data_IF_063840670217
#
_entry.id   IF_063840670217
#
_cell.length_a   1.000
_cell.length_b   1.000
_cell.length_c   1.000
_cell.angle_alpha   90.00
_cell.angle_beta   90.00
_cell.angle_gamma   90.00
#
_symmetry.space_group_name_H-M   'P 1'
#
loop_
_entity.id
_entity.type
_entity.pdbx_description
1 polymer ?
#
# COMPACT_ATOMS: atom_id res chain seq x y z
N UNK A 1 -75.93 4.07 -26.63
CA UNK A 1 -74.50 4.22 -26.23
C UNK A 1 -73.40 4.26 -27.21
N UNK A 2 -73.23 5.67 -27.17
CA UNK A 2 -72.06 6.27 -28.49
C UNK A 2 -70.71 5.08 -28.18
N UNK A 3 -70.69 4.52 -29.38
CA UNK A 3 -69.39 3.48 -29.49
C UNK A 3 -68.24 4.65 -29.67
N UNK A 4 -67.35 4.65 -29.16
CA UNK A 4 -65.97 5.35 -29.76
C UNK A 4 -64.92 5.10 -30.78
N UNK A 5 -64.93 5.26 -31.51
CA UNK A 5 -63.84 4.78 -32.39
C UNK A 5 -62.46 4.24 -32.09
N UNK A 6 -61.54 3.43 -32.06
CA UNK A 6 -60.59 2.83 -31.49
C UNK A 6 -59.79 3.29 -32.79
N UNK A 7 -58.80 4.88 -32.51
CA UNK A 7 -58.08 4.51 -33.21
C UNK A 7 -56.68 3.84 -33.23
N UNK A 8 -56.10 3.25 -34.41
CA UNK A 8 -55.31 2.33 -34.50
C UNK A 8 -53.82 3.53 -34.89
N UNK A 9 -53.04 3.20 -33.73
CA UNK A 9 -51.81 4.17 -33.50
C UNK A 9 -50.77 3.11 -34.22
N UNK A 10 -50.61 3.22 -35.62
CA UNK A 10 -49.68 2.80 -36.16
C UNK A 10 -48.23 3.50 -36.13
N UNK A 11 -47.26 3.93 -36.02
CA UNK A 11 -46.00 4.68 -36.08
C UNK A 11 -45.53 4.69 -34.34
N UNK A 12 -46.45 4.68 -33.41
CA UNK A 12 -45.94 5.44 -32.08
C UNK A 12 -44.98 4.74 -31.35
N UNK A 13 -45.03 3.35 -31.62
CA UNK A 13 -43.62 2.34 -31.10
C UNK A 13 -42.44 2.92 -31.66
N UNK A 14 -42.18 3.15 -32.66
CA UNK A 14 -41.44 3.78 -33.50
C UNK A 14 -40.53 5.03 -33.05
N UNK A 15 -41.39 5.74 -32.44
CA UNK A 15 -41.19 6.93 -32.19
C UNK A 15 -40.75 6.76 -30.83
N UNK A 16 -41.36 6.37 -29.94
CA UNK A 16 -41.47 6.51 -28.63
C UNK A 16 -39.80 5.54 -28.21
N UNK A 17 -39.71 4.62 -29.31
CA UNK A 17 -38.23 3.64 -29.14
C UNK A 17 -37.16 4.48 -29.33
N UNK A 18 -37.21 5.38 -30.47
CA UNK A 18 -36.26 6.37 -31.16
C UNK A 18 -35.69 7.78 -29.94
N UNK A 19 -37.46 7.95 -29.24
CA UNK A 19 -36.88 8.71 -28.09
C UNK A 19 -36.03 8.45 -26.94
N UNK A 20 -36.82 6.64 -26.34
CA UNK A 20 -35.76 6.26 -25.62
C UNK A 20 -34.15 6.08 -25.53
N UNK A 21 -34.29 5.58 -26.86
CA UNK A 21 -33.16 5.59 -27.63
C UNK A 21 -32.01 6.75 -27.69
N UNK A 22 -32.63 7.60 -27.95
CA UNK A 22 -31.79 9.06 -27.64
C UNK A 22 -31.75 9.77 -26.84
N UNK A 23 -33.06 9.93 -25.70
CA UNK A 23 -32.73 10.49 -24.49
C UNK A 23 -32.15 9.36 -23.32
N UNK A 24 -31.97 7.88 -23.45
CA UNK A 24 -31.71 7.47 -22.02
C UNK A 24 -30.53 6.25 -22.48
N UNK A 25 -30.47 5.59 -24.08
CA UNK A 25 -29.77 4.41 -24.36
C UNK A 25 -28.19 5.66 -24.76
N UNK A 26 -28.32 5.85 -25.38
CA UNK A 26 -27.00 6.88 -26.36
C UNK A 26 -26.44 7.52 -25.13
N UNK A 27 -27.26 8.42 -24.44
CA UNK A 27 -26.41 9.21 -23.06
C UNK A 27 -26.00 8.14 -22.08
N UNK A 28 -26.37 6.98 -21.49
CA UNK A 28 -25.88 6.02 -20.74
C UNK A 28 -24.86 5.13 -21.34
N UNK A 29 -24.30 5.06 -22.58
CA UNK A 29 -23.51 4.08 -23.68
C UNK A 29 -22.25 5.43 -23.66
N UNK A 30 -22.63 6.52 -23.79
CA UNK A 30 -21.28 7.51 -23.40
C UNK A 30 -20.79 7.24 -22.37
N UNK A 31 -21.50 7.49 -21.08
CA UNK A 31 -21.24 7.64 -19.68
C UNK A 31 -20.76 6.48 -19.07
N UNK A 32 -20.43 5.20 -20.07
CA UNK A 32 -19.98 3.99 -19.10
C UNK A 32 -18.66 4.24 -19.57
N UNK A 33 -18.12 4.55 -20.66
CA UNK A 33 -16.24 4.46 -21.07
C UNK A 33 -15.94 6.01 -20.26
N UNK A 34 -16.66 6.96 -19.83
CA UNK A 34 -16.40 7.73 -19.22
C UNK A 34 -16.15 7.25 -17.68
N UNK A 35 -17.21 6.60 -16.74
CA UNK A 35 -17.24 6.45 -15.88
C UNK A 35 -15.96 5.43 -15.63
N UNK A 36 -15.88 4.12 -16.32
CA UNK A 36 -14.27 3.57 -16.62
C UNK A 36 -13.26 4.55 -16.37
N UNK A 37 -12.70 5.41 -16.79
CA UNK A 37 -11.66 6.27 -17.04
C UNK A 37 -11.93 6.82 -15.53
N UNK A 38 -12.79 7.09 -15.10
CA UNK A 38 -12.74 8.02 -13.71
C UNK A 38 -12.22 6.75 -12.81
N UNK A 39 -12.91 5.49 -13.16
CA UNK A 39 -12.43 4.43 -12.12
C UNK A 39 -10.99 4.08 -12.06
N UNK A 40 -10.46 4.46 -13.08
CA UNK A 40 -9.22 4.32 -13.59
C UNK A 40 -8.36 5.20 -12.66
N UNK A 41 -8.48 6.30 -12.85
CA UNK A 41 -7.68 7.65 -11.91
C UNK A 41 -7.69 7.43 -10.47
N UNK A 42 -9.48 6.76 -10.21
CA UNK A 42 -9.38 6.48 -9.05
C UNK A 42 -8.49 5.39 -8.20
N UNK A 43 -8.27 4.48 -8.90
CA UNK A 43 -7.64 3.30 -8.75
C UNK A 43 -6.37 3.67 -8.61
N UNK A 44 -5.75 4.42 -9.88
CA UNK A 44 -4.13 4.64 -9.65
C UNK A 44 -4.00 5.34 -8.36
N UNK A 45 -4.90 6.65 -8.24
CA UNK A 45 -5.04 7.27 -6.56
C UNK A 45 -5.07 6.59 -5.49
N UNK A 46 -5.85 5.35 -5.41
CA UNK A 46 -5.56 4.58 -4.50
C UNK A 46 -4.17 3.42 -4.36
N UNK A 47 -3.78 3.00 -5.51
CA UNK A 47 -2.61 2.18 -5.44
C UNK A 47 -1.23 2.93 -5.23
N UNK A 48 -1.26 4.62 -5.85
CA UNK A 48 -0.51 5.01 -5.17
C UNK A 48 -0.41 5.80 -3.57
N UNK A 49 -1.56 5.55 -2.68
CA UNK A 49 -1.50 6.34 -1.69
C UNK A 49 -1.29 4.75 -0.58
N UNK A 50 -1.70 3.48 -0.94
CA UNK A 50 -1.21 2.20 -0.53
C UNK A 50 0.12 1.86 -0.45
N UNK A 51 0.67 1.94 -1.83
CA UNK A 51 2.59 2.13 -2.11
C UNK A 51 3.42 3.47 -0.98
N UNK A 52 2.93 4.30 -1.19
CA UNK A 52 3.42 5.34 -0.37
C UNK A 52 3.13 5.19 1.43
N UNK A 53 2.30 4.18 1.43
CA UNK A 53 1.90 4.02 3.25
C UNK A 53 2.65 2.65 3.35
N UNK A 54 3.21 1.78 2.06
CA UNK A 54 3.78 0.20 2.64
C UNK A 54 5.51 0.62 2.30
N UNK A 55 5.57 1.94 1.38
CA UNK A 55 7.05 2.33 1.58
C UNK A 55 7.79 2.36 2.84
N UNK A 56 7.00 3.22 3.03
CA UNK A 56 7.22 3.57 4.74
C UNK A 56 7.80 2.35 5.94
N UNK A 57 7.44 1.21 5.65
CA UNK A 57 7.64 0.00 5.64
C UNK A 57 8.96 -0.11 6.00
N UNK A 58 9.74 -0.14 4.66
CA UNK A 58 11.36 -0.41 4.54
C UNK A 58 11.97 0.71 4.30
N UNK A 59 11.85 2.18 4.07
CA UNK A 59 12.39 3.55 4.25
C UNK A 59 11.50 4.40 4.97
N UNK A 60 12.50 4.48 6.18
CA UNK A 60 12.04 5.34 7.25
C UNK A 60 12.12 6.79 7.03
N UNK A 61 11.45 7.36 6.79
CA UNK A 61 11.66 9.28 6.99
C UNK A 61 12.94 9.58 8.30
N UNK A 62 12.61 9.03 9.17
CA UNK A 62 13.39 8.94 10.74
C UNK A 62 13.79 7.89 11.08
N UNK A 63 14.94 7.88 11.66
CA UNK A 63 15.26 6.84 12.39
C UNK A 63 14.06 6.45 13.85
N UNK A 64 13.55 5.17 14.21
CA UNK A 64 12.97 5.01 15.21
C UNK A 64 13.49 5.00 16.36
N UNK A 65 12.56 5.69 17.18
CA UNK A 65 13.31 6.03 18.86
C UNK A 65 13.69 4.72 19.18
N UNK A 66 13.09 3.45 19.10
CA UNK A 66 13.58 2.24 19.70
C UNK A 66 14.77 1.21 19.25
N UNK A 67 15.11 1.95 18.32
CA UNK A 67 16.25 1.58 17.34
C UNK A 67 17.60 1.49 18.09
N UNK A 68 18.05 0.21 18.36
CA UNK A 68 19.48 0.56 19.30
C UNK A 68 20.79 0.93 18.56
N UNK A 69 21.19 1.97 18.65
CA UNK A 69 22.50 2.71 18.17
C UNK A 69 23.72 1.82 18.10
N UNK A 70 23.83 0.67 17.41
CA UNK A 70 25.29 -0.46 16.98
C UNK A 70 26.06 -0.20 15.59
N UNK A 71 26.89 -0.80 15.52
CA UNK A 71 27.74 -0.69 14.22
C UNK A 71 26.93 -1.90 13.91
N UNK A 72 26.64 -2.02 12.59
CA UNK A 72 26.19 -2.93 11.71
C UNK A 72 25.01 -2.73 11.31
N UNK A 73 23.84 -1.88 11.80
CA UNK A 73 22.86 -1.75 12.14
C UNK A 73 22.28 -1.11 10.64
N UNK A 74 21.46 -1.27 9.54
CA UNK A 74 21.61 -0.77 8.61
C UNK A 74 20.15 -0.47 8.52
N UNK A 75 19.48 1.13 8.25
CA UNK A 75 18.50 1.60 8.29
C UNK A 75 18.30 2.03 7.08
N UNK A 76 17.33 1.57 6.14
CA UNK A 76 17.08 2.37 4.94
C UNK A 76 16.13 3.28 5.52
N UNK A 77 16.90 4.79 5.06
CA UNK A 77 16.44 6.14 4.38
C UNK A 77 16.02 6.91 3.48
N UNK A 78 14.66 7.23 3.40
CA UNK A 78 14.22 7.94 1.90
C UNK A 78 13.46 9.42 2.30
N UNK A 79 13.74 10.45 1.87
CA UNK A 79 12.99 11.39 1.82
C UNK A 79 11.46 11.05 1.27
N UNK A 80 10.53 11.22 2.16
CA UNK A 80 9.09 12.29 1.17
C UNK A 80 8.82 12.71 -0.14
N UNK A 81 9.63 12.76 -0.76
CA UNK A 81 9.30 13.43 -1.72
C UNK A 81 10.38 12.87 -3.00
N UNK A 82 11.49 11.86 -2.80
CA UNK A 82 12.12 11.00 -3.52
C UNK A 82 11.18 9.61 -3.83
N UNK A 83 10.41 9.33 -2.38
CA UNK A 83 9.36 8.00 -2.08
C UNK A 83 8.62 9.06 -3.34
N UNK A 84 7.68 9.84 -3.34
CA UNK A 84 6.59 10.70 -4.25
C UNK A 84 7.09 10.50 -5.76
N UNK A 85 7.91 10.81 -6.16
CA UNK A 85 8.70 11.03 -7.74
C UNK A 85 8.82 9.54 -8.10
N UNK A 86 8.61 8.41 -7.25
CA UNK A 86 8.32 7.14 -7.67
C UNK A 86 7.36 6.67 -8.13
N UNK A 87 6.16 7.31 -7.74
CA UNK A 87 4.63 7.25 -8.05
C UNK A 87 3.91 6.97 -9.50
N UNK A 88 4.62 8.16 -10.40
CA UNK A 88 4.51 8.09 -11.52
C UNK A 88 5.39 7.03 -12.34
N UNK A 89 6.19 6.65 -11.97
CA UNK A 89 6.83 5.82 -13.08
C UNK A 89 6.29 3.73 -12.29
N UNK A 90 5.47 4.12 -11.22
CA UNK A 90 4.97 2.97 -10.95
C UNK A 90 3.55 2.49 -11.18
N UNK A 91 2.52 3.79 -11.14
CA UNK A 91 1.35 3.54 -11.80
C UNK A 91 0.55 4.32 -12.80
N UNK A 92 1.46 5.43 -12.74
CA UNK A 92 1.25 6.13 -14.44
C UNK A 92 1.66 6.10 -15.43
N UNK A 93 2.76 5.01 -15.32
CA UNK A 93 3.75 5.00 -16.82
C UNK A 93 2.69 4.05 -17.78
N UNK A 94 3.27 4.12 -18.98
CA UNK A 94 2.49 3.28 -20.09
C UNK A 94 3.34 1.89 -19.65
N UNK A 95 2.89 0.58 -20.69
CA UNK A 95 3.05 -0.31 -20.48
C UNK A 95 3.91 -1.25 -21.08
N UNK A 96 4.72 -2.31 -20.52
CA UNK A 96 5.93 -2.75 -20.99
C UNK A 96 6.86 -1.98 -20.43
N UNK A 97 7.16 -1.38 -19.74
CA UNK A 97 8.05 -0.38 -19.33
C UNK A 97 9.39 -1.04 -17.58
N UNK A 98 10.33 -0.90 -18.18
CA UNK A 98 11.16 -1.58 -16.63
C UNK A 98 10.27 -1.05 -15.40
N UNK A 99 10.15 -1.78 -14.41
CA UNK A 99 10.33 -0.70 -13.44
C UNK A 99 11.81 -0.73 -12.39
N UNK A 100 12.52 0.13 -12.19
CA UNK A 100 13.84 0.13 -11.54
C UNK A 100 13.30 1.00 -10.38
N UNK A 101 14.34 1.16 -8.93
CA UNK A 101 14.90 1.40 -7.72
C UNK A 101 15.37 2.91 -8.45
N UNK A 102 16.06 2.80 -9.22
CA UNK A 102 16.91 4.16 -9.66
C UNK A 102 16.38 3.95 -10.72
N UNK A 103 15.47 5.97 -11.53
CA UNK A 103 15.22 6.06 -12.31
C UNK A 103 16.31 6.86 -13.05
N UNK A 104 16.90 6.97 -14.39
CA UNK A 104 18.03 7.92 -14.98
C UNK A 104 17.15 8.98 -15.95
N UNK A 105 15.90 7.98 -16.49
CA UNK A 105 15.12 9.35 -17.16
C UNK A 105 14.26 9.93 -16.44
N UNK A 106 14.14 11.35 -17.83
CA UNK A 106 13.24 12.58 -17.01
C UNK A 106 11.66 11.55 -17.64
N UNK A 107 10.51 12.33 -16.30
CA UNK A 107 9.25 12.04 -16.54
C UNK A 107 8.70 12.72 -17.28
N UNK A 108 7.61 12.46 -18.19
CA UNK A 108 6.71 12.79 -18.93
C UNK A 108 5.48 12.93 -19.26
N UNK A 109 4.44 13.65 -18.61
CA UNK A 109 3.48 13.36 -18.25
C UNK A 109 2.91 13.56 -19.32
N UNK A 110 3.08 13.62 -21.06
CA UNK A 110 2.83 13.74 -22.32
C UNK A 110 3.03 12.16 -22.86
N UNK A 111 4.05 11.98 -22.73
CA UNK A 111 4.64 10.90 -23.88
C UNK A 111 4.90 9.16 -22.58
N UNK A 112 5.32 9.17 -21.63
CA UNK A 112 5.26 8.27 -20.53
C UNK A 112 4.03 7.74 -19.71
N UNK A 113 2.75 8.64 -19.97
CA UNK A 113 1.92 8.14 -19.29
C UNK A 113 0.50 7.17 -19.79
N UNK A 114 0.44 6.35 -19.11
CA UNK A 114 -0.19 5.07 -19.55
C UNK A 114 -1.74 5.46 -20.50
N UNK A 115 -2.26 5.54 -21.86
CA UNK A 115 -2.88 5.36 -22.44
C UNK A 115 -4.22 5.44 -21.95
N UNK A 116 -4.64 4.87 -20.90
CA UNK A 116 -5.94 4.62 -20.03
C UNK A 116 -6.22 6.05 -19.76
N UNK A 117 -5.14 6.69 -19.19
CA UNK A 117 -5.34 7.90 -18.45
C UNK A 117 -5.38 9.21 -19.79
N UNK A 118 -5.43 9.15 -20.66
CA UNK A 118 -5.53 9.69 -21.83
C UNK A 118 -6.67 10.56 -22.42
N UNK A 119 -7.38 11.16 -22.98
CA UNK A 119 -9.02 11.83 -23.35
C UNK A 119 -8.40 12.83 -24.48
N UNK A 120 -9.28 12.95 -25.20
CA UNK A 120 -9.58 13.87 -26.02
C UNK A 120 -10.43 14.93 -25.06
N UNK A 121 -9.83 16.07 -24.85
CA UNK A 121 -10.50 17.16 -24.17
C UNK A 121 -11.54 17.99 -25.12
N UNK A 122 -10.54 18.16 -25.96
CA UNK A 122 -11.19 19.32 -27.04
C UNK A 122 -11.47 18.80 -28.37
N UNK A 123 -12.62 18.78 -28.90
CA UNK A 123 -12.87 18.14 -30.24
C UNK A 123 -11.78 18.90 -31.07
N UNK A 124 -11.05 18.06 -31.92
CA UNK A 124 -9.88 18.16 -32.93
C UNK A 124 -8.28 18.54 -32.50
N UNK A 125 -8.18 17.85 -31.39
CA UNK A 125 -6.83 17.70 -30.37
C UNK A 125 -6.15 16.35 -30.29
N UNK A 126 -5.36 16.22 -30.46
CA UNK A 126 -4.38 14.72 -29.63
C UNK A 126 -5.32 14.78 -28.72
N UNK A 127 -5.14 13.54 -28.12
CA UNK A 127 -5.62 13.21 -26.85
C UNK A 127 -4.26 13.80 -25.76
N UNK A 128 -4.94 14.60 -24.64
CA UNK A 128 -4.35 14.96 -23.37
C UNK A 128 -4.30 13.77 -22.31
N UNK A 129 -3.87 14.73 -21.30
CA UNK A 129 -3.69 13.27 -20.15
C UNK A 129 -4.57 14.18 -19.15
N UNK A 130 -5.92 13.29 -19.14
CA UNK A 130 -6.94 13.43 -17.76
C UNK A 130 -6.65 14.23 -16.53
N UNK A 131 -5.04 14.04 -15.99
CA UNK A 131 -4.76 14.61 -14.57
C UNK A 131 -4.69 15.75 -14.98
N UNK A 132 -5.43 16.83 -14.35
CA UNK A 132 -5.43 18.56 -14.31
C UNK A 132 -3.38 18.61 -13.38
N UNK A 133 -3.28 19.77 -13.98
CA UNK A 133 -1.48 20.26 -13.69
C UNK A 133 -2.40 21.18 -12.00
N UNK A 134 -1.39 20.63 -11.21
CA UNK A 134 -1.68 21.85 -10.11
C UNK A 134 -0.66 23.10 -10.01
N UNK A 135 -0.58 23.48 -11.66
CA UNK A 135 0.08 24.47 -11.51
C UNK A 135 -0.39 25.42 -12.82
N UNK A 136 -0.38 26.76 -12.76
CA UNK A 136 -0.90 27.50 -13.37
C UNK A 136 -0.02 27.29 -15.07
N UNK A 137 1.03 27.17 -15.11
CA UNK A 137 1.97 26.59 -16.20
C UNK A 137 2.22 24.57 -16.02
N UNK A 138 1.59 24.11 -17.14
CA UNK A 138 1.63 22.70 -16.81
C UNK A 138 3.27 22.23 -16.86
N UNK A 139 3.94 21.57 -15.84
CA UNK A 139 5.35 21.43 -16.22
C UNK A 139 5.24 19.51 -16.10
N UNK A 140 4.92 19.15 -17.45
CA UNK A 140 5.24 17.79 -17.94
C UNK A 140 6.10 16.99 -17.50
N UNK A 141 7.78 17.86 -17.00
CA UNK A 141 8.71 16.81 -16.85
C UNK A 141 8.35 16.68 -15.23
N UNK A 142 8.16 17.52 -14.70
CA UNK A 142 7.96 17.05 -13.16
C UNK A 142 7.38 16.00 -12.54
N UNK A 143 7.48 14.90 -11.87
CA UNK A 143 6.70 14.17 -11.39
C UNK A 143 5.19 14.06 -10.83
N UNK A 144 5.84 15.50 -10.03
CA UNK A 144 4.31 15.88 -8.31
C UNK A 144 3.63 16.64 -9.10
N UNK A 145 3.82 17.16 -10.95
CA UNK A 145 2.85 18.43 -11.41
C UNK A 145 1.62 17.72 -10.74
N UNK A 146 1.04 16.59 -11.60
CA UNK A 146 -0.41 15.90 -11.50
C UNK A 146 -0.61 15.28 -10.58
N UNK A 147 -0.58 15.16 -9.51
CA UNK A 147 -0.72 14.64 -7.94
C UNK A 147 -0.22 15.62 -7.01
N UNK A 148 -0.99 15.80 -6.22
CA UNK A 148 -0.54 16.05 -4.41
C UNK A 148 -0.60 14.68 -3.54
N UNK A 149 0.50 14.77 -3.08
CA UNK A 149 0.50 13.58 -1.45
C UNK A 149 0.72 14.59 -0.33
N UNK A 150 -0.11 14.31 0.65
CA UNK A 150 0.26 14.94 1.80
C UNK A 150 0.58 13.54 2.75
N UNK A 151 1.24 13.84 3.63
CA UNK A 151 1.99 12.82 4.36
C UNK A 151 1.88 13.15 6.35
N UNK A 152 1.37 12.92 6.80
CA UNK A 152 1.75 12.61 8.38
C UNK A 152 2.44 11.55 9.10
N UNK A 153 3.84 11.41 9.65
CA UNK A 153 4.11 10.89 10.70
C UNK A 153 4.07 11.17 11.99
N UNK A 154 3.54 10.84 12.49
CA UNK A 154 3.25 10.77 14.07
C UNK A 154 3.00 9.63 15.09
N UNK A 155 2.54 9.98 16.44
CA UNK A 155 2.27 9.01 17.54
C UNK A 155 0.25 8.47 16.46
N UNK A 156 0.12 7.32 17.05
CA UNK A 156 -0.92 6.79 17.29
C UNK A 156 -2.11 7.54 17.68
N UNK A 157 -3.20 8.20 16.87
CA UNK A 157 -4.16 8.98 17.38
C UNK A 157 -4.89 8.48 18.80
N UNK A 158 -5.47 9.40 19.37
CA UNK A 158 -5.76 8.32 21.25
C UNK A 158 -6.55 7.87 21.27
N UNK A 159 -7.73 7.71 20.39
CA UNK A 159 -8.20 6.27 20.02
C UNK A 159 -7.95 5.08 19.87
N UNK A 160 -7.21 5.45 18.93
CA UNK A 160 -6.42 3.86 18.20
C UNK A 160 -5.42 3.60 18.94
N UNK A 161 -4.50 4.48 19.49
CA UNK A 161 -3.47 4.78 20.20
C UNK A 161 -4.06 3.39 21.75
N UNK A 162 -5.07 4.05 22.27
CA UNK A 162 -5.38 3.31 23.45
C UNK A 162 -5.99 1.85 23.19
N UNK A 163 -6.84 1.17 22.28
CA UNK A 163 -7.01 0.16 21.63
C UNK A 163 -5.96 -0.59 21.56
N UNK A 164 -4.46 -0.44 20.70
CA UNK A 164 -3.44 -0.84 20.16
C UNK A 164 -2.96 -1.10 22.02
N UNK A 165 -2.94 -0.01 22.57
CA UNK A 165 -2.54 0.10 24.36
C UNK A 165 -2.67 -1.15 24.99
N UNK A 166 -4.24 -1.27 25.32
CA UNK A 166 -4.92 -2.53 25.72
C UNK A 166 -4.34 -3.76 25.00
N UNK A 167 -4.46 -3.47 23.85
CA UNK A 167 -3.71 -5.30 23.31
C UNK A 167 -2.54 -5.61 23.55
N UNK A 168 -1.50 -4.76 23.61
CA UNK A 168 -0.13 -4.76 24.21
C UNK A 168 -0.07 -4.64 25.50
N UNK A 169 -0.74 -4.12 26.08
CA UNK A 169 -0.62 -4.10 27.66
C UNK A 169 -1.03 -5.50 27.88
N UNK A 170 -1.53 -6.38 27.67
CA UNK A 170 -1.68 -8.49 27.95
C UNK A 170 -0.76 -8.69 27.57
N UNK A 171 0.28 -7.95 27.21
CA UNK A 171 2.06 -8.80 26.57
C UNK A 171 3.13 -7.93 27.31
N UNK A 172 2.27 -7.01 27.73
CA UNK A 172 3.59 -6.17 28.92
C UNK A 172 4.31 -6.58 29.65
N UNK A 173 3.78 -7.63 30.43
CA UNK A 173 4.77 -8.22 31.41
C UNK A 173 5.55 -9.16 30.61
N UNK A 174 5.42 -9.26 28.95
CA UNK A 174 6.81 -10.06 28.34
C UNK A 174 7.62 -9.14 27.97
N UNK A 175 7.58 -7.89 28.72
CA UNK A 175 8.32 -6.55 28.14
C UNK A 175 8.20 -6.28 26.55
N UNK A 176 7.27 -6.87 26.42
CA UNK A 176 6.82 -6.44 24.95
C UNK A 176 6.47 -5.09 24.64
N UNK A 177 7.02 -4.42 23.89
CA UNK A 177 6.44 -2.93 23.17
C UNK A 177 6.51 -2.98 21.68
N UNK A 178 5.70 -2.26 21.27
CA UNK A 178 5.29 -1.79 19.78
C UNK A 178 5.81 -0.18 19.87
N UNK A 179 6.29 -0.24 18.59
CA UNK A 179 6.73 1.63 18.65
C UNK A 179 5.37 2.46 18.14
N UNK A 180 5.06 3.08 18.68
CA UNK A 180 3.80 4.00 18.25
C UNK A 180 4.11 5.23 17.28
N UNK A 181 5.20 5.65 17.37
CA UNK A 181 5.84 6.89 17.04
C UNK A 181 5.80 7.50 15.26
N UNK A 182 5.72 6.01 14.74
CA UNK A 182 5.92 5.41 13.45
C UNK A 182 4.69 5.00 12.59
N UNK A 183 3.55 5.50 12.73
CA UNK A 183 2.13 5.58 12.73
C UNK A 183 2.02 6.82 11.56
N UNK A 184 1.75 6.22 10.24
CA UNK A 184 2.11 6.88 8.35
C UNK A 184 0.56 6.84 8.22
N UNK A 185 0.09 8.01 8.08
CA UNK A 185 -0.81 8.43 7.05
C UNK A 185 -0.56 9.20 5.74
N UNK A 186 -0.89 8.59 4.63
CA UNK A 186 -0.77 9.00 3.21
C UNK A 186 -2.58 9.55 2.84
N UNK A 187 -2.27 10.56 1.61
CA UNK A 187 -3.41 10.95 1.38
C UNK A 187 -2.43 11.16 -0.10
N UNK A 188 -3.17 10.70 -1.41
CA UNK A 188 -2.87 11.02 -2.86
C UNK A 188 -4.21 11.60 -3.23
N UNK A 189 -3.79 12.60 -3.72
CA UNK A 189 -5.15 13.84 -5.07
C UNK A 189 -4.83 13.86 -6.17
N UNK A 190 -5.53 13.42 -6.95
CA UNK A 190 -5.44 13.95 -8.22
C UNK A 190 -6.29 14.96 -8.88
N UNK A 191 -6.46 15.85 -9.36
CA UNK A 191 -7.58 16.55 -9.99
C UNK A 191 -7.90 16.23 -11.35
N UNK A 192 -8.96 15.93 -12.24
CA UNK A 192 -9.24 15.70 -13.37
C UNK A 192 -9.73 17.23 -14.29
N UNK A 193 -9.29 16.92 -15.69
CA UNK A 193 -9.61 17.78 -16.46
C UNK A 193 -10.97 18.02 -16.51
N UNK A 194 -11.73 18.99 -17.21
CA UNK A 194 -12.55 19.28 -17.23
C UNK A 194 -13.18 18.34 -18.62
N UNK A 195 -14.60 17.74 -18.51
CA UNK A 195 -14.97 17.57 -20.13
C UNK A 195 -15.51 18.43 -20.44
N UNK A 196 -14.76 18.88 -21.96
CA UNK A 196 -15.84 19.81 -22.87
C UNK A 196 -16.79 19.73 -23.45
N UNK A 197 -17.74 19.19 -22.89
CA UNK A 197 -19.50 18.49 -22.86
C UNK A 197 -20.02 18.76 -21.73
N UNK A 198 -21.31 19.70 -22.70
CA UNK A 198 -22.24 19.78 -21.86
C UNK A 198 -23.16 18.75 -21.46
N UNK A 199 -23.91 18.89 -20.06
CA UNK A 199 -23.53 19.81 -18.87
C UNK A 199 -22.20 19.15 -18.11
N UNK A 200 -21.06 18.75 -18.43
CA UNK A 200 -20.43 17.73 -17.42
C UNK A 200 -19.16 19.06 -17.64
N UNK A 201 -19.15 19.87 -18.18
CA UNK A 201 -17.99 21.15 -18.58
C UNK A 201 -17.48 21.60 -17.18
N UNK A 202 -18.30 21.76 -16.07
CA UNK A 202 -17.78 22.67 -15.12
C UNK A 202 -17.19 21.51 -14.08
N UNK A 203 -17.55 20.52 -14.06
CA UNK A 203 -17.19 19.67 -13.19
C UNK A 203 -15.87 19.68 -12.40
N UNK A 204 -15.23 20.06 -11.36
CA UNK A 204 -14.29 19.84 -11.03
C UNK A 204 -14.32 19.08 -10.20
N UNK A 205 -13.87 17.45 -10.79
CA UNK A 205 -13.46 16.44 -10.09
C UNK A 205 -12.46 15.98 -9.51
N UNK A 206 -12.09 16.06 -7.91
CA UNK A 206 -10.67 15.42 -6.92
C UNK A 206 -11.49 14.15 -6.89
N UNK A 207 -9.99 13.20 -7.17
CA UNK A 207 -10.13 12.02 -6.47
C UNK A 207 -8.86 11.86 -5.37
N UNK A 208 -9.51 11.27 -4.43
CA UNK A 208 -8.58 11.39 -3.26
C UNK A 208 -8.52 9.81 -2.64
N UNK A 209 -7.38 9.45 -2.17
CA UNK A 209 -7.04 8.33 -1.45
C UNK A 209 -6.41 8.15 -0.17
N UNK A 210 -6.78 7.81 1.28
CA UNK A 210 -6.44 7.84 2.27
C UNK A 210 -6.10 6.63 2.61
N UNK A 211 -4.43 5.99 2.78
CA UNK A 211 -4.15 5.22 3.52
C UNK A 211 -2.97 5.18 4.94
N UNK A 212 -3.20 4.48 5.78
CA UNK A 212 -2.75 4.49 7.33
C UNK A 212 -2.58 2.96 7.52
N UNK A 213 -0.74 3.70 7.84
CA UNK A 213 0.29 2.27 8.27
C UNK A 213 1.03 2.31 9.46
N UNK A 214 1.11 1.51 10.18
CA UNK A 214 1.56 1.46 11.66
C UNK A 214 3.49 1.08 11.25
N UNK A 215 4.32 1.21 10.65
CA UNK A 215 5.40 0.89 10.06
C UNK A 215 7.02 -0.02 10.41
N UNK A 216 6.39 0.40 11.92
CA UNK A 216 7.75 -0.02 13.02
C UNK A 216 7.08 -1.57 13.42
N UNK A 217 6.17 -1.70 13.17
CA UNK A 217 5.77 -3.43 13.06
C UNK A 217 6.55 -3.90 12.25
N UNK A 218 6.81 -3.55 11.13
CA UNK A 218 7.28 -4.28 9.74
C UNK A 218 8.63 -4.41 9.15
N UNK A 219 9.33 -3.78 9.86
CA UNK A 219 10.89 -3.90 9.83
C UNK A 219 11.88 -4.14 11.27
N UNK A 220 12.13 -5.29 10.55
CA UNK A 220 13.16 -6.02 11.19
C UNK A 220 14.74 -5.27 10.69
N UNK A 221 15.23 -4.44 11.91
CA UNK A 221 16.30 -3.75 12.36
C UNK A 221 17.69 -4.63 12.14
N UNK A 222 17.67 -5.77 11.43
CA UNK A 222 18.52 -6.60 11.44
C UNK A 222 18.46 -7.73 12.32
N UNK A 223 18.99 -9.21 12.34
CA UNK A 223 18.29 -10.35 13.12
C UNK A 223 19.02 -10.36 14.67
N UNK A 224 19.58 -8.91 15.14
CA UNK A 224 19.63 -9.06 16.23
C UNK A 224 18.39 -8.27 16.86
N UNK A 225 18.04 -6.98 15.64
CA UNK A 225 16.84 -6.69 16.36
C UNK A 225 15.59 -7.23 16.32
N UNK A 226 14.98 -8.45 15.31
CA UNK A 226 14.29 -9.60 15.38
C UNK A 226 14.43 -10.26 16.95
N UNK A 227 15.80 -10.75 17.34
CA UNK A 227 16.00 -11.83 18.15
C UNK A 227 15.36 -11.19 19.71
N UNK A 228 15.66 -9.86 19.89
CA UNK A 228 15.64 -9.09 21.17
C UNK A 228 14.15 -8.80 20.86
N UNK A 229 13.37 -8.57 19.41
CA UNK A 229 11.62 -8.28 20.18
C UNK A 229 11.25 -9.75 20.05
N UNK A 230 11.71 -11.12 19.53
CA UNK A 230 11.11 -12.15 19.89
C UNK A 230 11.81 -13.07 21.13
N UNK A 231 12.77 -13.18 21.27
CA UNK A 231 12.55 -13.55 22.69
C UNK A 231 11.98 -12.70 23.75
N UNK A 232 11.58 -11.73 23.59
CA UNK A 232 10.63 -11.18 24.47
C UNK A 232 9.22 -11.62 24.40
N UNK A 233 8.70 -12.58 23.67
CA UNK A 233 7.40 -13.04 23.37
C UNK A 233 7.53 -14.55 23.87
N UNK A 234 8.93 -15.12 23.50
CA UNK A 234 9.16 -16.28 24.12
C UNK A 234 8.87 -16.37 25.90
N UNK A 235 7.82 -16.99 26.52
CA UNK A 235 7.92 -17.08 28.10
C UNK A 235 8.68 -18.01 28.52
N UNK A 236 9.13 -18.79 28.02
CA UNK A 236 10.26 -19.69 28.53
C UNK A 236 11.44 -18.57 28.68
N UNK A 237 11.74 -17.60 28.05
CA UNK A 237 13.14 -16.78 28.00
C UNK A 237 13.46 -16.26 29.24
N UNK A 238 11.86 -16.27 30.53
CA UNK A 238 11.69 -15.34 31.71
C UNK A 238 12.04 -16.52 32.94
N UNK A 239 11.91 -18.00 32.51
CA UNK A 239 12.07 -18.94 32.73
C UNK A 239 13.30 -19.72 32.67
N UNK A 240 14.22 -18.90 32.15
CA UNK A 240 15.78 -19.27 32.05
C UNK A 240 16.48 -18.08 33.01
N UNK A 241 15.84 -18.70 34.25
CA UNK A 241 17.16 -18.44 35.94
C UNK A 241 17.51 -19.50 36.48
N UNK A 242 18.58 -18.91 36.99
CA UNK A 242 19.20 -20.24 37.76
C UNK A 242 18.77 -20.76 38.32
N UNK A 243 17.83 -20.80 39.35
CA UNK A 243 17.01 -22.02 40.31
C UNK A 243 16.15 -22.80 39.06
N UNK A 244 15.68 -22.27 38.00
CA UNK A 244 15.11 -23.51 36.71
C UNK A 244 16.39 -23.86 36.28
N UNK A 245 17.67 -23.29 35.80
CA UNK A 245 18.49 -23.95 35.42
C UNK A 245 19.05 -25.26 36.42
N UNK A 246 19.21 -24.68 37.66
CA UNK A 246 19.54 -25.81 38.82
C UNK A 246 18.59 -27.03 38.81
N UNK A 247 17.02 -26.89 38.50
CA UNK A 247 16.28 -27.47 38.81
C UNK A 247 16.33 -28.85 37.61
N UNK A 248 16.01 -27.77 36.16
CA UNK A 248 16.78 -28.63 35.20
C UNK A 248 18.49 -30.03 35.22
N UNK A 249 19.04 -29.15 35.41
CA UNK A 249 20.08 -29.85 36.03
C UNK A 249 19.95 -31.49 36.93
N UNK A 250 18.84 -30.99 37.84
CA UNK A 250 18.88 -32.22 39.14
C UNK A 250 17.85 -33.14 38.41
N UNK A 251 16.86 -32.81 37.12
CA UNK A 251 16.08 -33.56 36.88
C UNK A 251 16.56 -34.31 35.41
N UNK A 252 17.62 -34.10 35.53
CA UNK A 252 18.17 -34.19 34.26
C UNK A 252 19.20 -35.80 34.29
N UNK A 253 19.22 -36.22 36.21
CA UNK A 253 20.10 -37.26 36.31
C UNK A 253 19.32 -38.27 36.44
N UNK A 254 17.78 -38.02 36.29
CA UNK A 254 16.92 -39.40 36.22
C UNK A 254 16.62 -40.00 34.36
N UNK A 255 16.78 -40.95 34.40
CA UNK A 255 16.76 -41.50 32.79
C UNK A 255 15.56 -41.08 31.35
N UNK A 256 14.76 -40.79 32.22
CA UNK A 256 13.29 -39.94 31.59
C UNK A 256 13.68 -38.82 30.96
N UNK A 257 14.92 -37.85 32.40
CA UNK A 257 15.21 -36.40 32.73
C UNK A 257 16.50 -35.99 32.04
N UNK A 258 16.70 -36.34 31.00
CA UNK A 258 18.19 -36.30 29.94
C UNK A 258 17.34 -35.43 28.83
N UNK A 259 16.74 -35.27 28.59
CA UNK A 259 16.28 -34.31 27.69
C UNK A 259 15.97 -32.89 27.97
N UNK A 260 15.50 -32.76 29.47
CA UNK A 260 14.88 -31.07 30.26
C UNK A 260 16.71 -30.88 30.65
N UNK A 261 17.92 -31.55 30.10
CA UNK A 261 19.35 -30.96 30.43
C UNK A 261 19.06 -29.57 29.73
N UNK A 262 19.94 -28.31 30.63
CA UNK A 262 19.64 -26.96 29.52
C UNK A 262 20.67 -27.06 28.42
N UNK A 263 21.35 -27.82 27.92
CA UNK A 263 22.23 -28.57 26.61
C UNK A 263 21.14 -28.81 25.82
N UNK A 264 19.89 -29.40 26.03
CA UNK A 264 19.27 -30.11 25.24
C UNK A 264 18.15 -29.04 25.15
N UNK A 265 17.48 -29.14 26.52
CA UNK A 265 16.36 -27.38 26.44
C UNK A 265 16.52 -26.20 27.01
N UNK A 266 16.72 -25.58 25.60
CA UNK A 266 17.45 -24.57 25.54
C UNK A 266 16.18 -23.21 25.72
N UNK A 267 15.83 -23.19 26.95
CA UNK A 267 14.41 -22.17 27.41
C UNK A 267 14.97 -21.09 26.72
N UNK A 268 13.69 -20.15 26.55
CA UNK A 268 14.27 -19.15 25.49
C UNK A 268 14.93 -18.69 24.26
N UNK A 269 15.57 -19.89 23.52
CA UNK A 269 16.70 -19.77 22.61
C UNK A 269 15.30 -19.57 21.29
N UNK A 270 15.83 -18.29 20.60
CA UNK A 270 15.37 -17.58 19.19
C UNK A 270 16.79 -17.99 18.47
N UNK A 271 16.35 -17.99 17.40
CA UNK A 271 17.57 -18.02 16.44
C UNK A 271 16.55 -17.70 14.97
N UNK A 272 16.70 -16.49 15.04
CA UNK A 272 16.02 -15.75 13.88
C UNK A 272 16.55 -16.09 12.21
N UNK A 273 17.26 -17.07 12.18
CA UNK A 273 18.26 -17.28 10.59
C UNK A 273 17.73 -18.87 10.32
N UNK A 274 17.45 -19.62 10.79
CA UNK A 274 16.93 -20.78 10.91
C UNK A 274 16.43 -20.99 9.17
N UNK A 275 17.01 -21.50 8.14
CA UNK A 275 16.28 -22.17 7.38
C UNK A 275 15.97 -23.34 7.07
N UNK A 276 15.35 -23.79 6.61
CA UNK A 276 14.85 -25.40 6.25
C UNK A 276 15.66 -25.98 5.56
N UNK A 277 16.33 -27.13 5.71
CA UNK A 277 17.37 -27.47 5.14
C UNK A 277 17.60 -27.54 3.55
N UNK A 278 16.43 -27.95 3.14
CA UNK A 278 15.62 -27.87 1.30
C UNK A 278 15.83 -26.39 0.93
N UNK A 279 15.98 -25.54 1.32
CA UNK A 279 16.86 -23.96 1.43
C UNK A 279 17.90 -24.10 1.15
N UNK A 280 18.80 -24.59 1.76
CA UNK A 280 20.32 -24.81 1.58
C UNK A 280 21.13 -25.07 0.44
N UNK A 281 20.17 -26.19 -0.32
CA UNK A 281 20.15 -26.68 -1.18
C UNK A 281 20.61 -25.86 -2.58
N UNK A 282 21.47 -26.48 -3.08
CA UNK A 282 21.40 -25.60 -4.76
C UNK A 282 20.41 -26.56 -5.38
N UNK A 283 20.20 -25.71 -6.42
CA UNK A 283 18.67 -26.35 -6.75
C UNK A 283 19.44 -27.00 -8.59
N UNK A 284 19.00 -28.03 -8.44
CA UNK A 284 19.33 -29.13 -9.54
C UNK A 284 20.32 -30.23 -8.44
N UNK A 285 20.54 -30.18 -7.19
CA UNK A 285 20.97 -31.46 -6.69
C UNK A 285 20.47 -32.49 -6.33
N UNK A 286 20.41 -33.63 -6.06
CA UNK A 286 19.73 -34.69 -5.70
C UNK A 286 18.76 -35.22 -4.53
N UNK A 287 19.43 -34.46 -3.63
CA UNK A 287 18.50 -34.45 -2.35
C UNK A 287 17.60 -32.75 -2.13
N UNK A 288 17.25 -32.15 -2.73
CA UNK A 288 16.49 -31.22 -2.87
C UNK A 288 15.70 -30.96 -3.98
N UNK A 289 14.40 -31.33 -3.52
CA UNK A 289 12.89 -31.21 -3.80
C UNK A 289 12.72 -31.44 -4.99
N UNK A 290 12.42 -32.67 -5.97
CA UNK A 290 12.35 -31.90 -7.34
C UNK A 290 11.95 -34.00 -7.48
#
# INVERSE_FOLDING_TARGET
MKQQPFIRQRGQALIESAIGISFVVIPLLILLPFMAKMGVVKHKAQQASHYSAWERTVWKERRPSRLPRRSGLYLAQKSEVETAKQIPWRFYQDDGNKLTSRTTAQWDWVNKVHPTLKHQVRQNRNAETMLKSNRQSPSNGNELDRFTRTHSGGRLPGTIGSAVGRAIGLLSFTGFSLERDQFYRTNVSSNVENLYIEPFDDINLNFQSNSALLASGWNAGGPYHVKNRVERLVLTNYMDNGVIRTAQRLLSILPFGKELRPSRLRLGHVDPDVLPLNRLCTYGTTNCGG
#
